data_IF_998788081146
#
_entry.id   IF_998788081146
#
_cell.length_a   1.000
_cell.length_b   1.000
_cell.length_c   1.000
_cell.angle_alpha   90.00
_cell.angle_beta   90.00
_cell.angle_gamma   90.00
#
_symmetry.space_group_name_H-M   'P 1'
#
loop_
_entity.id
_entity.type
_entity.pdbx_description
1 polymer ?
#
# COMPACT_ATOMS: atom_id res chain seq x y z
N UNK A 1 1.97 -23.86 9.02
CA UNK A 1 1.98 -23.33 10.26
C UNK A 1 1.09 -22.20 10.83
N UNK A 2 0.67 -22.19 12.16
CA UNK A 2 -0.58 -21.67 12.75
C UNK A 2 0.18 -20.75 13.32
N UNK A 3 -0.12 -19.11 13.00
CA UNK A 3 0.51 -18.04 13.31
C UNK A 3 -0.19 -17.10 13.76
N UNK A 4 -0.69 -16.21 14.39
CA UNK A 4 -1.44 -15.16 14.90
C UNK A 4 -0.78 -13.90 13.92
N UNK A 5 -0.95 -13.27 13.13
CA UNK A 5 -0.50 -11.88 12.59
C UNK A 5 -1.81 -10.78 12.82
N UNK A 6 -1.05 -9.76 13.47
CA UNK A 6 -2.10 -8.26 13.71
C UNK A 6 -3.10 -8.62 14.81
N UNK A 7 -2.45 -9.25 15.68
CA UNK A 7 -3.44 -9.77 16.92
C UNK A 7 -3.73 -8.70 17.44
N UNK A 8 -2.96 -7.87 17.86
CA UNK A 8 -3.38 -6.76 18.50
C UNK A 8 -2.69 -5.15 17.58
N UNK A 9 -2.87 -4.09 17.80
CA UNK A 9 -2.54 -3.44 16.84
C UNK A 9 -0.71 -2.91 17.10
N UNK A 10 -0.72 -3.09 18.22
CA UNK A 10 0.78 -3.34 18.50
C UNK A 10 1.79 -4.10 17.85
N UNK A 11 0.99 -5.24 17.01
CA UNK A 11 2.05 -6.26 16.44
C UNK A 11 2.12 -5.98 15.39
N UNK A 12 1.43 -4.71 14.52
CA UNK A 12 1.76 -4.26 13.30
C UNK A 12 1.87 -2.47 13.09
N UNK A 13 3.41 -2.25 13.11
CA UNK A 13 4.01 -1.06 13.11
C UNK A 13 4.48 -0.45 11.88
N UNK A 14 4.15 0.16 11.38
CA UNK A 14 4.86 0.78 10.17
C UNK A 14 5.22 2.39 10.49
N UNK A 15 6.21 2.38 9.68
CA UNK A 15 7.21 4.12 9.79
C UNK A 15 7.57 3.73 8.52
N UNK A 16 6.85 5.54 7.98
CA UNK A 16 7.67 6.03 6.64
C UNK A 16 8.78 6.38 6.83
N UNK A 17 9.88 5.66 6.19
CA UNK A 17 11.12 6.50 6.21
C UNK A 17 11.35 7.56 4.63
N UNK A 18 11.06 9.15 5.11
CA UNK A 18 11.04 10.16 4.72
C UNK A 18 11.90 11.08 3.96
N UNK A 19 12.07 11.26 3.00
CA UNK A 19 12.97 12.53 2.81
C UNK A 19 12.77 13.62 3.19
N UNK A 20 13.58 14.28 4.10
CA UNK A 20 13.81 15.50 5.08
C UNK A 20 12.82 16.65 4.34
N UNK A 21 11.96 17.35 4.52
CA UNK A 21 11.18 18.44 3.88
C UNK A 21 12.42 19.62 4.15
N UNK A 22 12.39 20.64 3.08
CA UNK A 22 13.22 21.41 3.48
C UNK A 22 12.64 22.71 4.16
N UNK A 23 13.16 22.71 5.48
CA UNK A 23 12.28 23.62 6.62
C UNK A 23 13.21 24.78 6.59
N UNK A 24 11.66 25.79 6.99
CA UNK A 24 12.00 26.95 7.09
C UNK A 24 11.42 28.02 8.46
N UNK A 25 11.90 28.94 8.46
CA UNK A 25 11.47 29.74 9.48
C UNK A 25 9.31 30.26 9.31
N UNK A 26 9.09 30.23 10.84
CA UNK A 26 7.55 30.35 10.29
C UNK A 26 7.10 31.79 9.80
N UNK A 27 7.65 32.63 10.10
CA UNK A 27 7.77 33.59 9.10
C UNK A 27 7.68 33.45 7.17
N UNK A 28 8.22 32.52 6.83
CA UNK A 28 8.55 32.72 5.69
C UNK A 28 7.77 31.29 4.53
N UNK A 29 7.23 30.73 5.47
CA UNK A 29 6.12 29.35 5.37
C UNK A 29 5.09 29.26 5.19
N UNK A 30 4.61 28.41 4.41
CA UNK A 30 3.09 28.50 3.83
C UNK A 30 2.27 27.09 4.29
N UNK A 31 3.14 25.94 4.82
CA UNK A 31 3.13 24.29 4.57
C UNK A 31 3.42 24.22 6.00
N UNK A 32 2.51 23.62 7.30
CA UNK A 32 2.61 23.14 8.30
C UNK A 32 3.45 21.80 8.05
N UNK A 33 4.38 21.25 8.60
CA UNK A 33 4.65 20.03 8.43
C UNK A 33 4.62 18.96 9.65
N UNK A 34 4.09 18.26 9.54
CA UNK A 34 3.50 16.98 11.03
C UNK A 34 3.80 15.92 10.63
N UNK A 35 4.11 15.22 11.51
CA UNK A 35 3.94 13.53 11.80
C UNK A 35 2.51 13.34 11.72
N UNK A 36 2.11 12.72 11.28
CA UNK A 36 0.78 11.80 11.76
C UNK A 36 1.05 10.34 12.12
N UNK A 37 0.75 10.06 13.47
CA UNK A 37 0.69 8.54 13.94
C UNK A 37 -0.84 7.80 14.23
N UNK A 38 -1.14 6.94 13.55
CA UNK A 38 -2.70 6.40 13.69
C UNK A 38 -2.75 5.34 14.10
N UNK A 39 -4.04 4.60 14.42
CA UNK A 39 -4.50 3.32 14.50
C UNK A 39 -5.72 3.08 14.38
N UNK A 40 -6.13 2.14 13.77
CA UNK A 40 -7.29 1.57 13.34
C UNK A 40 -7.75 2.43 12.32
N UNK A 41 -7.57 3.24 11.51
CA UNK A 41 -7.91 4.11 10.64
C UNK A 41 -6.84 4.59 9.24
N UNK A 42 -7.77 4.25 8.00
CA UNK A 42 -7.20 4.33 6.99
C UNK A 42 -6.45 5.96 7.08
N UNK A 43 -5.75 6.38 6.01
CA UNK A 43 -5.22 7.53 5.91
C UNK A 43 -6.24 8.95 5.38
N UNK A 44 -7.32 8.59 4.47
CA UNK A 44 -8.31 9.44 4.37
C UNK A 44 -9.42 9.64 5.18
N UNK A 45 -9.77 9.01 6.03
CA UNK A 45 -10.19 9.06 7.17
C UNK A 45 -9.54 9.72 8.14
N UNK A 46 -8.36 9.47 8.49
CA UNK A 46 -7.51 10.38 9.29
C UNK A 46 -7.08 12.03 8.91
N UNK A 47 -7.02 12.21 7.57
CA UNK A 47 -6.76 13.70 7.08
C UNK A 47 -8.37 14.06 7.54
N UNK A 48 -9.35 13.59 6.85
CA UNK A 48 -10.66 14.26 7.06
C UNK A 48 -11.23 14.76 8.32
N UNK A 49 -10.62 13.61 9.47
CA UNK A 49 -11.16 13.68 10.74
C UNK A 49 -9.97 15.13 11.04
N UNK A 50 -9.35 15.05 10.83
CA UNK A 50 -8.00 16.20 11.00
C UNK A 50 -8.39 17.72 10.46
N UNK A 51 -8.64 17.24 9.29
CA UNK A 51 -9.10 18.59 8.41
C UNK A 51 -10.30 19.49 9.19
N UNK A 52 -11.87 18.47 9.28
CA UNK A 52 -12.37 18.99 10.42
C UNK A 52 -11.56 19.96 11.67
N UNK A 53 -10.90 19.45 12.48
CA UNK A 53 -10.62 19.53 13.59
C UNK A 53 -10.09 21.26 13.46
N UNK A 54 -9.19 21.16 12.40
CA UNK A 54 -8.61 22.60 12.02
C UNK A 54 -9.06 23.61 11.05
N UNK A 55 -10.26 23.10 10.67
CA UNK A 55 -11.16 24.11 9.95
C UNK A 55 -10.57 24.36 8.58
N UNK A 56 -9.88 23.13 8.27
CA UNK A 56 -9.41 23.35 6.49
C UNK A 56 -10.51 22.29 5.68
N UNK A 57 -9.81 22.38 4.36
CA UNK A 57 -10.28 21.32 3.54
C UNK A 57 -9.20 20.14 3.10
N UNK A 58 -9.91 18.91 3.12
CA UNK A 58 -8.83 17.85 2.97
C UNK A 58 -7.90 18.15 1.99
N UNK A 59 -8.36 19.10 0.57
CA UNK A 59 -7.45 19.18 -0.07
C UNK A 59 -6.24 19.81 -0.01
N UNK A 60 -6.11 20.48 1.18
CA UNK A 60 -4.88 21.45 1.49
C UNK A 60 -4.29 20.63 2.29
N UNK A 61 -4.15 19.36 2.44
CA UNK A 61 -3.16 18.20 3.22
C UNK A 61 -2.57 17.44 2.03
N UNK A 62 -1.31 17.58 2.01
CA UNK A 62 -0.92 16.59 0.83
C UNK A 62 0.13 15.34 1.96
N UNK A 63 0.22 14.44 1.72
CA UNK A 63 0.99 13.39 2.23
C UNK A 63 2.32 12.44 0.84
N UNK A 64 2.92 11.64 1.26
CA UNK A 64 3.76 11.17 -0.01
C UNK A 64 3.50 9.47 -0.31
N UNK A 65 2.33 9.23 0.54
CA UNK A 65 1.89 7.57 0.50
C UNK A 65 1.23 7.43 1.37
N UNK A 66 -0.11 6.18 1.09
CA UNK A 66 -0.86 5.44 2.12
C UNK A 66 -0.48 4.79 3.01
N UNK A 67 -0.64 4.75 4.53
CA UNK A 67 -0.32 3.50 5.38
C UNK A 67 -1.55 2.72 5.84
N UNK A 68 -0.92 0.99 5.93
CA UNK A 68 -2.72 0.72 5.97
C UNK A 68 -3.34 0.78 7.35
N UNK A 69 -4.30 0.40 7.32
CA UNK A 69 -5.46 0.79 8.70
C UNK A 69 -5.33 0.19 9.63
N UNK A 70 -5.03 -1.10 9.50
CA UNK A 70 -4.81 -2.21 10.82
C UNK A 70 -3.84 -1.68 11.74
N UNK A 71 -3.28 -1.76 12.74
CA UNK A 71 -1.99 -1.55 13.22
C UNK A 71 -1.95 0.57 13.73
N UNK A 72 -0.34 0.23 13.84
CA UNK A 72 -0.37 1.60 14.30
C UNK A 72 0.96 2.19 13.34
N UNK A 73 0.28 2.84 12.54
CA UNK A 73 1.05 3.58 11.60
C UNK A 73 2.01 5.48 11.74
N UNK A 74 2.86 5.71 10.67
CA UNK A 74 3.98 6.66 11.20
C UNK A 74 4.26 7.39 10.23
N UNK A 75 3.51 8.51 9.36
CA UNK A 75 4.20 9.20 8.46
C UNK A 75 4.05 10.83 8.52
N UNK A 76 4.90 11.18 7.56
CA UNK A 76 4.47 12.55 7.63
C UNK A 76 3.96 13.13 6.55
N UNK A 77 2.84 14.88 7.03
CA UNK A 77 2.09 15.52 6.56
C UNK A 77 2.19 16.72 6.04
N UNK A 78 1.76 17.15 5.14
CA UNK A 78 1.61 18.74 5.11
C UNK A 78 0.35 19.52 4.88
N UNK A 79 0.26 20.35 5.80
CA UNK A 79 -0.92 21.21 5.58
C UNK A 79 -0.69 22.49 5.03
N UNK A 80 -1.68 22.92 4.27
CA UNK A 80 -1.61 24.55 3.57
C UNK A 80 -2.46 25.21 4.64
N UNK A 81 -1.52 25.19 5.89
CA UNK A 81 -2.01 26.29 7.48
C UNK A 81 -1.23 26.28 7.81
N UNK A 82 -0.75 27.29 9.01
CA UNK A 82 0.10 27.71 9.87
C UNK A 82 -0.42 27.18 11.42
N UNK A 83 -0.08 25.93 11.63
CA UNK A 83 -0.44 25.21 13.11
C UNK A 83 1.32 25.48 13.95
N UNK A 84 0.62 25.98 15.31
CA UNK A 84 1.93 25.98 16.13
C UNK A 84 1.82 24.70 17.28
N UNK A 85 0.39 24.19 17.50
CA UNK A 85 0.19 22.79 18.21
C UNK A 85 0.17 21.44 17.91
N UNK A 86 0.46 20.53 19.28
CA UNK A 86 0.23 19.21 18.05
C UNK A 86 -1.38 18.82 18.55
N UNK A 87 -1.72 17.99 17.69
CA UNK A 87 -3.30 17.80 17.65
C UNK A 87 -3.06 16.17 18.54
N UNK A 88 -4.52 15.69 19.11
CA UNK A 88 -4.68 14.29 19.58
C UNK A 88 -6.24 14.43 18.85
N UNK A 89 -6.44 13.02 18.86
CA UNK A 89 -7.57 12.95 18.63
C UNK A 89 -8.16 11.06 18.87
N UNK A 90 -8.96 10.96 19.74
CA UNK A 90 -9.91 10.27 19.86
C UNK A 90 -11.08 9.58 19.07
N UNK A 91 -11.29 9.30 18.21
CA UNK A 91 -12.12 8.54 17.26
C UNK A 91 -13.32 7.86 17.80
N UNK A 92 -13.97 8.42 18.16
CA UNK A 92 -15.47 7.45 18.95
C UNK A 92 -16.28 6.43 17.67
N UNK A 93 -16.29 7.01 16.31
CA UNK A 93 -16.80 6.21 15.34
C UNK A 93 -16.17 5.16 14.52
N UNK A 94 -15.09 4.73 15.57
CA UNK A 94 -14.33 3.63 15.11
C UNK A 94 -13.99 2.95 16.47
N UNK A 95 -13.73 1.88 16.71
CA UNK A 95 -13.45 1.03 17.80
C UNK A 95 -11.45 1.23 17.81
N UNK A 96 -10.93 1.20 18.92
CA UNK A 96 -10.01 1.85 19.14
C UNK A 96 -8.96 2.60 18.35
N UNK A 97 -9.94 3.39 17.51
CA UNK A 97 -9.12 4.29 16.33
C UNK A 97 -8.23 5.33 17.09
N UNK A 98 -7.70 6.17 16.77
CA UNK A 98 -6.79 7.13 17.36
C UNK A 98 -5.97 8.20 16.31
N UNK A 99 -5.67 8.81 16.08
CA UNK A 99 -5.05 10.00 15.22
C UNK A 99 -4.31 11.25 16.70
N UNK A 100 -2.48 10.71 16.23
CA UNK A 100 -2.15 12.02 16.59
C UNK A 100 -0.75 12.53 15.58
N UNK A 101 -1.14 14.04 15.62
CA UNK A 101 -0.19 15.08 15.30
C UNK A 101 0.77 15.75 16.26
N UNK A 102 2.00 15.44 15.49
CA UNK A 102 2.71 16.21 16.17
C UNK A 102 3.56 17.63 14.97
N UNK A 103 3.90 18.23 15.91
CA UNK A 103 4.38 19.45 14.37
C UNK A 103 5.67 19.28 14.60
N UNK A 104 6.56 19.06 13.29
CA UNK A 104 7.88 18.98 13.33
C UNK A 104 8.65 20.37 12.57
N UNK A 105 7.35 21.13 11.93
CA UNK A 105 8.40 22.67 10.85
C UNK A 105 7.85 22.52 10.24
N UNK A 106 8.25 23.74 9.00
CA UNK A 106 7.30 24.79 8.42
C UNK A 106 8.03 24.86 6.89
N UNK A 107 7.36 24.57 5.89
CA UNK A 107 7.99 24.56 4.61
C UNK A 107 7.45 25.76 3.75
N UNK A 108 7.74 25.71 2.70
CA UNK A 108 7.53 26.55 1.59
C UNK A 108 6.55 25.65 0.56
N UNK A 109 6.48 24.30 0.38
CA UNK A 109 6.21 23.51 -0.39
C UNK A 109 5.19 22.56 0.28
N UNK A 110 4.83 22.04 -0.64
CA UNK A 110 4.03 21.08 0.19
C UNK A 110 4.62 19.11 -0.14
N UNK A 111 4.31 18.42 0.39
CA UNK A 111 4.56 16.76 0.22
C UNK A 111 3.86 16.64 -1.04
N UNK A 112 4.64 15.66 -1.95
CA UNK A 112 3.77 14.94 -2.98
C UNK A 112 3.73 13.72 -2.78
N UNK A 113 2.94 12.72 -3.62
CA UNK A 113 2.91 11.53 -3.56
C UNK A 113 4.40 10.50 -3.85
N UNK A 114 4.83 10.12 -3.45
CA UNK A 114 6.26 9.12 -3.97
C UNK A 114 7.51 9.80 -3.20
N UNK A 115 7.17 11.02 -2.65
CA UNK A 115 8.23 11.64 -1.60
C UNK A 115 8.67 10.44 -0.42
N UNK A 116 9.27 9.61 -0.41
CA UNK A 116 9.87 8.66 0.43
C UNK A 116 10.35 7.73 0.23
N UNK A 117 11.41 7.52 0.85
CA UNK A 117 12.70 6.38 0.95
C UNK A 117 12.00 5.02 0.83
N UNK A 118 10.89 4.80 1.63
CA UNK A 118 10.32 3.23 2.05
C UNK A 118 9.26 3.49 3.42
N UNK A 119 9.58 2.44 3.73
CA UNK A 119 8.70 1.86 4.72
C UNK A 119 9.36 1.06 5.85
N UNK A 120 9.61 1.27 7.27
CA UNK A 120 10.18 -0.37 8.30
C UNK A 120 8.87 -0.52 8.73
N UNK A 121 8.89 -1.67 8.64
CA UNK A 121 8.00 -2.32 9.52
C UNK A 121 8.32 -3.28 10.81
N UNK A 122 7.65 -3.30 11.95
CA UNK A 122 8.04 -4.47 13.21
C UNK A 122 6.79 -5.14 13.58
N UNK A 123 6.98 -6.08 12.81
CA UNK A 123 6.19 -7.06 13.04
C UNK A 123 6.17 -8.07 14.00
N UNK A 124 4.86 -8.58 14.54
CA UNK A 124 4.93 -9.52 16.00
C UNK A 124 4.13 -10.93 15.23
N UNK A 125 4.67 -12.04 15.44
CA UNK A 125 4.01 -13.01 14.75
C UNK A 125 4.08 -13.72 16.54
N UNK A 126 2.66 -13.96 17.19
CA UNK A 126 2.00 -14.86 18.10
C UNK A 126 1.94 -15.85 17.94
N UNK A 127 1.28 -17.11 18.52
CA UNK A 127 1.23 -18.53 18.97
C UNK A 127 2.24 -19.40 17.90
N UNK A 128 3.17 -18.84 17.63
CA UNK A 128 4.50 -19.57 17.40
C UNK A 128 5.12 -20.45 18.33
N UNK A 129 5.48 -22.03 18.10
CA UNK A 129 5.86 -22.85 18.68
C UNK A 129 7.27 -22.78 19.05
N UNK A 130 8.01 -23.50 19.81
CA UNK A 130 9.51 -23.90 20.12
C UNK A 130 10.16 -24.31 18.62
N UNK A 131 9.24 -25.16 18.32
CA UNK A 131 9.85 -26.25 16.92
C UNK A 131 9.88 -25.31 15.83
N UNK A 132 9.09 -24.24 15.32
CA UNK A 132 8.63 -23.30 14.59
C UNK A 132 9.79 -22.48 14.48
N UNK A 133 9.79 -21.67 15.81
CA UNK A 133 11.26 -20.75 15.81
C UNK A 133 12.37 -21.23 15.68
N UNK A 134 12.83 -22.32 16.06
CA UNK A 134 14.00 -23.24 15.98
C UNK A 134 14.12 -23.62 14.71
N UNK A 135 13.08 -23.91 13.60
CA UNK A 135 12.89 -23.95 11.94
C UNK A 135 13.70 -22.74 11.36
N UNK A 136 12.88 -21.82 12.23
CA UNK A 136 12.83 -19.94 11.69
C UNK A 136 14.52 -20.04 11.61
N UNK A 137 15.19 -20.27 12.92
CA UNK A 137 16.31 -19.81 13.18
C UNK A 137 17.84 -20.62 12.51
N UNK A 138 17.54 -21.82 12.11
CA UNK A 138 17.84 -22.10 11.07
C UNK A 138 17.76 -22.17 9.78
N UNK A 139 17.03 -21.89 9.62
CA UNK A 139 16.48 -21.11 7.99
C UNK A 139 17.39 -20.31 7.57
N UNK A 140 17.18 -19.21 8.68
CA UNK A 140 17.82 -17.73 8.48
C UNK A 140 19.32 -18.06 9.30
N UNK A 141 19.55 -19.02 9.63
CA UNK A 141 21.60 -19.36 10.17
C UNK A 141 22.03 -18.35 10.92
N UNK A 142 20.69 -18.28 12.01
CA UNK A 142 20.70 -17.61 12.99
C UNK A 142 21.06 -15.60 13.03
N UNK A 143 20.79 -15.07 11.51
CA UNK A 143 21.21 -14.11 10.94
C UNK A 143 20.03 -12.95 11.34
N UNK A 144 20.60 -12.28 11.77
CA UNK A 144 19.56 -11.19 12.31
C UNK A 144 19.18 -10.37 11.23
N UNK A 145 19.73 -10.18 9.65
CA UNK A 145 19.53 -9.73 8.49
C UNK A 145 19.26 -10.81 7.12
N UNK A 146 18.41 -10.69 6.62
CA UNK A 146 18.03 -11.81 5.45
C UNK A 146 17.58 -10.67 4.44
N UNK A 147 17.90 -10.98 3.14
CA UNK A 147 17.65 -10.54 2.07
C UNK A 147 16.13 -11.63 1.40
N UNK A 148 15.08 -10.33 1.19
CA UNK A 148 13.54 -11.54 0.81
C UNK A 148 13.46 -10.58 -0.63
N UNK A 149 12.79 -11.91 -1.08
CA UNK A 149 12.16 -11.27 -2.83
C UNK A 149 11.09 -10.24 -2.13
N UNK A 150 10.72 -9.46 -2.91
CA UNK A 150 9.76 -8.56 -2.91
C UNK A 150 8.45 -8.99 -3.74
N UNK A 151 7.98 -10.14 -3.77
CA UNK A 151 6.83 -10.19 -4.31
C UNK A 151 5.74 -9.32 -4.31
N UNK A 152 4.53 -8.63 -4.88
CA UNK A 152 3.92 -8.52 -5.05
C UNK A 152 2.33 -9.29 -4.24
N UNK A 153 1.63 -9.18 -3.45
CA UNK A 153 0.99 -9.97 -2.46
C UNK A 153 -0.92 -9.83 -3.48
N UNK A 154 -1.38 -10.57 -2.74
CA UNK A 154 -2.83 -11.38 -3.26
C UNK A 154 -3.74 -9.55 -3.13
N UNK A 155 -3.77 -8.65 -2.24
CA UNK A 155 -4.34 -7.34 -2.50
C UNK A 155 -3.88 -6.40 -3.33
N UNK A 156 -2.55 -6.83 -4.27
CA UNK A 156 -2.23 -6.04 -5.28
C UNK A 156 -3.17 -6.15 -6.24
N UNK A 157 -3.84 -7.40 -7.04
CA UNK A 157 -4.88 -7.99 -7.84
C UNK A 157 -6.30 -8.12 -7.20
N UNK A 158 -6.85 -7.47 -6.45
CA UNK A 158 -8.33 -7.42 -5.75
C UNK A 158 -8.18 -7.28 -4.38
N UNK A 159 -9.53 -6.75 -4.13
CA UNK A 159 -10.02 -6.42 -2.71
C UNK A 159 -10.38 -7.85 -1.87
N UNK A 160 -9.91 -7.99 -0.45
CA UNK A 160 -9.89 -9.17 -0.05
C UNK A 160 -11.41 -10.05 -0.12
N UNK A 161 -11.64 -11.48 -0.29
CA UNK A 161 -12.48 -11.90 -0.43
C UNK A 161 -13.94 -11.44 -1.85
N UNK A 162 -12.97 -10.72 -3.02
CA UNK A 162 -13.47 -10.91 -3.72
C UNK A 162 -12.62 -11.60 -4.95
N UNK A 163 -12.84 -11.18 -6.24
CA UNK A 163 -11.95 -11.93 -7.67
C UNK A 163 -10.86 -10.65 -7.49
N UNK A 164 -9.77 -11.63 -7.92
CA UNK A 164 -8.18 -11.08 -7.88
C UNK A 164 -8.14 -10.78 -9.07
N UNK A 165 -8.51 -9.93 -10.02
CA UNK A 165 -8.87 -9.62 -11.46
C UNK A 165 -8.30 -8.66 -11.91
N UNK A 166 -7.82 -7.45 -11.00
CA UNK A 166 -7.33 -6.22 -11.68
C UNK A 166 -6.24 -5.85 -12.53
N UNK A 167 -5.11 -7.04 -12.60
CA UNK A 167 -4.32 -7.61 -13.28
C UNK A 167 -5.00 -7.96 -14.69
N UNK A 168 -5.88 -8.44 -14.74
CA UNK A 168 -6.25 -8.78 -16.33
C UNK A 168 -7.04 -7.48 -17.04
N UNK A 169 -7.71 -7.25 -15.43
CA UNK A 169 -8.49 -5.25 -16.19
C UNK A 169 -7.23 -4.86 -16.81
N UNK A 170 -6.07 -4.58 -16.22
CA UNK A 170 -5.24 -3.08 -16.41
C UNK A 170 -4.54 -3.97 -18.25
N UNK A 171 -4.38 -5.42 -18.13
CA UNK A 171 -3.97 -5.95 -19.26
C UNK A 171 -4.73 -5.49 -20.67
N UNK A 172 -6.38 -6.08 -20.16
CA UNK A 172 -7.18 -5.74 -21.21
C UNK A 172 -7.08 -3.97 -21.13
N UNK A 173 -6.91 -3.39 -20.65
CA UNK A 173 -7.11 -1.65 -21.25
C UNK A 173 -5.55 -1.49 -21.43
N UNK A 174 -4.15 -2.08 -21.33
CA UNK A 174 -3.29 -2.12 -21.46
C UNK A 174 -3.17 -2.24 -23.62
N UNK A 175 -3.47 -3.35 -23.69
CA UNK A 175 -4.62 -4.13 -24.94
C UNK A 175 -5.11 -3.56 -25.89
N UNK A 176 -6.00 -2.52 -25.09
CA UNK A 176 -6.74 -1.34 -26.54
C UNK A 176 -8.02 -2.42 -26.14
N UNK A 177 -8.38 -3.18 -25.01
CA UNK A 177 -9.47 -4.09 -25.35
C UNK A 177 -10.28 -4.00 -24.23
N UNK A 178 -11.12 -2.55 -24.48
CA UNK A 178 -12.33 -1.86 -23.21
C UNK A 178 -13.63 -2.97 -23.22
N UNK A 179 -13.64 -3.44 -24.26
CA UNK A 179 -14.92 -4.21 -24.34
C UNK A 179 -14.79 -5.99 -23.14
N UNK A 180 -13.55 -6.38 -23.51
CA UNK A 180 -12.83 -7.67 -22.50
C UNK A 180 -12.45 -7.25 -20.99
N UNK A 181 -12.00 -5.61 -20.97
CA UNK A 181 -11.83 -4.67 -19.46
C UNK A 181 -13.01 -4.52 -19.07
N UNK A 182 -13.86 -4.05 -19.68
CA UNK A 182 -15.45 -4.18 -19.05
C UNK A 182 -16.23 -5.48 -18.10
N UNK A 183 -16.25 -6.76 -19.09
CA UNK A 183 -16.72 -7.73 -18.80
C UNK A 183 -16.21 -7.89 -17.23
N UNK A 184 -14.23 -8.29 -16.82
CA UNK A 184 -13.71 -8.25 -16.04
C UNK A 184 -14.54 -7.26 -14.60
N UNK A 185 -14.02 -6.09 -15.23
CA UNK A 185 -14.75 -4.95 -14.32
C UNK A 185 -15.74 -4.81 -13.56
N UNK A 186 -16.76 -5.96 -14.56
CA UNK A 186 -18.37 -6.03 -13.65
C UNK A 186 -17.93 -6.98 -12.89
N UNK A 187 -17.15 -8.25 -12.99
CA UNK A 187 -16.84 -9.13 -11.74
C UNK A 187 -16.42 -8.98 -10.54
N UNK A 188 -15.27 -7.54 -10.86
CA UNK A 188 -14.25 -7.38 -9.99
C UNK A 188 -15.30 -6.82 -8.27
N UNK A 189 -14.24 -6.82 -7.25
CA UNK A 189 -14.97 -6.24 -5.96
C UNK A 189 -15.41 -4.99 -5.81
N UNK A 190 -15.26 -4.18 -7.40
CA UNK A 190 -15.66 -2.50 -6.98
C UNK A 190 -17.27 -2.35 -6.97
N UNK A 191 -17.55 -1.48 -5.87
CA UNK A 191 -18.94 -0.76 -5.58
C UNK A 191 -19.83 -1.10 -7.06
N UNK A 192 -21.06 -1.68 -6.67
CA UNK A 192 -22.33 -2.10 -7.72
C UNK A 192 -22.35 -0.38 -8.01
N UNK A 193 -22.35 0.69 -7.13
CA UNK A 193 -22.77 2.10 -8.35
C UNK A 193 -21.88 2.34 -8.67
N UNK A 194 -20.67 2.26 -8.92
CA UNK A 194 -19.75 2.35 -10.10
C UNK A 194 -19.86 1.18 -11.61
N UNK A 195 -20.25 0.13 -11.03
CA UNK A 195 -20.40 -1.04 -12.04
C UNK A 195 -21.50 -0.56 -12.91
N UNK A 196 -22.85 -0.40 -12.09
CA UNK A 196 -23.54 0.13 -12.50
C UNK A 196 -23.43 1.62 -13.73
N UNK A 197 -22.58 2.56 -13.17
CA UNK A 197 -22.58 3.79 -14.18
C UNK A 197 -21.83 3.02 -15.58
N UNK A 198 -20.58 3.22 -15.39
CA UNK A 198 -19.94 2.10 -16.25
C UNK A 198 -20.13 1.59 -17.20
N UNK A 199 -21.59 0.50 -16.82
CA UNK A 199 -22.40 0.02 -17.74
C UNK A 199 -23.63 0.84 -18.56
N UNK A 200 -23.81 1.87 -17.64
CA UNK A 200 -24.81 2.60 -18.42
C UNK A 200 -24.24 3.61 -19.62
N UNK A 201 -22.86 3.66 -18.99
CA UNK A 201 -22.43 4.73 -20.07
C UNK A 201 -22.02 4.00 -21.28
N UNK A 202 -21.04 2.70 -21.28
CA UNK A 202 -20.76 1.72 -21.80
C UNK A 202 -22.19 1.89 -23.06
N UNK A 203 -22.91 1.81 -22.82
CA UNK A 203 -24.38 1.92 -23.72
C UNK A 203 -24.37 2.68 -24.94
N UNK A 204 -24.12 3.92 -24.68
CA UNK A 204 -23.92 5.30 -25.46
C UNK A 204 -22.56 5.93 -25.93
N UNK A 205 -21.84 5.15 -25.82
CA UNK A 205 -20.60 5.68 -25.93
C UNK A 205 -19.46 4.60 -25.91
N UNK A 206 -17.67 4.76 -26.16
CA UNK A 206 -17.04 3.69 -26.39
C UNK A 206 -16.76 3.21 -24.90
N UNK A 207 -16.33 2.00 -24.65
CA UNK A 207 -16.06 1.35 -23.28
C UNK A 207 -14.69 2.43 -22.79
N UNK A 208 -14.22 2.62 -23.70
CA UNK A 208 -12.57 3.27 -23.39
C UNK A 208 -13.58 4.80 -22.66
N UNK A 209 -14.24 5.49 -23.46
CA UNK A 209 -14.80 6.60 -23.52
C UNK A 209 -15.26 6.31 -21.99
N UNK A 210 -16.41 5.69 -21.92
CA UNK A 210 -17.42 5.16 -20.36
C UNK A 210 -15.91 4.89 -19.12
N UNK A 211 -15.16 4.73 -19.33
CA UNK A 211 -14.02 3.87 -18.44
C UNK A 211 -13.70 5.56 -17.72
N UNK A 212 -12.33 6.29 -18.63
CA UNK A 212 -12.48 7.31 -18.94
C UNK A 212 -13.28 8.37 -17.89
N UNK A 213 -14.41 8.20 -17.71
CA UNK A 213 -15.42 9.23 -17.70
C UNK A 213 -15.87 8.37 -16.24
N UNK A 214 -15.75 7.19 -15.85
CA UNK A 214 -16.39 6.69 -14.63
C UNK A 214 -14.99 6.94 -13.58
N UNK A 215 -13.88 6.39 -14.45
CA UNK A 215 -13.16 6.33 -12.86
C UNK A 215 -12.09 7.55 -13.26
N UNK A 216 -11.70 7.74 -12.13
CA UNK A 216 -10.69 8.65 -11.79
C UNK A 216 -9.59 8.04 -12.19
N UNK A 217 -8.17 9.15 -12.54
CA UNK A 217 -7.08 9.03 -12.82
C UNK A 217 -6.27 7.84 -11.73
N UNK A 218 -6.06 8.00 -10.73
CA UNK A 218 -5.73 6.83 -9.60
C UNK A 218 -5.98 5.73 -9.68
N UNK A 219 -7.37 5.58 -9.77
CA UNK A 219 -7.94 4.32 -10.16
C UNK A 219 -7.72 3.45 -11.59
N UNK A 220 -7.71 4.27 -12.47
CA UNK A 220 -7.12 3.43 -14.23
C UNK A 220 -5.91 3.79 -13.65
N UNK A 221 -4.84 4.10 -13.28
CA UNK A 221 -3.09 3.62 -12.82
C UNK A 221 -3.47 2.78 -11.82
N UNK A 222 -4.30 2.68 -10.98
CA UNK A 222 -4.23 1.56 -10.30
C UNK A 222 -4.25 0.45 -11.01
N UNK A 223 -4.97 -0.04 -12.25
CA UNK A 223 -5.36 -0.93 -12.40
C UNK A 223 -4.02 -1.63 -13.29
N UNK A 224 -3.77 -0.42 -14.53
CA UNK A 224 -2.60 -0.42 -15.34
C UNK A 224 -1.36 -1.05 -14.64
N UNK A 225 -0.83 -0.81 -12.80
CA UNK A 225 0.39 -1.08 -12.18
C UNK A 225 0.01 -2.14 -11.94
N UNK A 226 -1.07 -2.77 -11.73
CA UNK A 226 -1.86 -4.15 -11.27
C UNK A 226 -0.93 -5.19 -12.14
N UNK A 227 -1.27 -5.11 -13.44
CA UNK A 227 -0.96 -5.60 -14.40
C UNK A 227 0.88 -5.56 -14.44
N UNK A 228 1.13 -4.72 -14.04
CA UNK A 228 2.97 -4.19 -14.16
C UNK A 228 3.06 -4.98 -13.20
N UNK A 229 2.68 -5.35 -12.14
CA UNK A 229 2.99 -5.85 -10.73
C UNK A 229 2.93 -7.89 -10.65
N UNK A 230 2.17 -7.82 -11.74
CA UNK A 230 1.25 -9.49 -12.37
C UNK A 230 3.34 -9.39 -12.70
N UNK A 231 2.97 -8.85 -13.83
CA UNK A 231 4.42 -9.05 -14.75
C UNK A 231 5.62 -9.41 -13.94
N UNK A 232 6.17 -8.21 -13.17
CA UNK A 232 6.98 -8.45 -12.34
C UNK A 232 7.07 -9.90 -11.27
N UNK A 233 6.13 -9.78 -10.98
CA UNK A 233 5.97 -11.73 -10.00
C UNK A 233 6.55 -13.08 -10.93
N UNK A 234 5.75 -12.54 -11.96
CA UNK A 234 6.44 -13.68 -12.98
C UNK A 234 7.82 -13.62 -13.53
N UNK A 235 8.04 -12.64 -13.67
CA UNK A 235 9.68 -12.36 -14.12
C UNK A 235 10.04 -12.88 -13.08
N UNK A 236 9.92 -12.29 -12.17
CA UNK A 236 11.17 -13.19 -10.78
C UNK A 236 11.27 -14.54 -10.54
N UNK A 237 9.67 -15.04 -10.36
CA UNK A 237 9.75 -16.59 -10.79
C UNK A 237 10.47 -17.01 -11.44
N UNK A 238 10.19 -16.87 -13.02
CA UNK A 238 10.98 -17.02 -13.92
C UNK A 238 12.80 -17.42 -13.67
N UNK A 239 13.10 -16.12 -13.29
CA UNK A 239 14.66 -15.87 -12.89
C UNK A 239 15.16 -17.21 -11.99
N UNK A 240 14.03 -17.16 -10.73
CA UNK A 240 14.41 -18.03 -9.93
C UNK A 240 14.33 -19.46 -10.37
N UNK A 241 13.16 -20.17 -11.22
CA UNK A 241 13.23 -21.61 -12.17
C UNK A 241 14.74 -21.59 -12.76
N UNK A 242 15.20 -20.47 -13.12
CA UNK A 242 16.11 -20.59 -14.47
C UNK A 242 17.48 -20.46 -13.86
N UNK A 243 17.59 -19.98 -12.31
CA UNK A 243 18.76 -19.87 -12.10
C UNK A 243 20.15 -20.88 -11.40
N UNK A 244 19.00 -22.67 -11.79
CA UNK A 244 19.66 -23.85 -11.36
C UNK A 244 20.15 -23.73 -9.99
N UNK A 245 19.47 -23.24 -9.24
CA UNK A 245 18.98 -23.51 -7.51
C UNK A 245 18.46 -24.25 -7.33
N UNK A 246 18.12 -24.56 -6.13
CA UNK A 246 16.81 -25.97 -5.16
C UNK A 246 15.99 -24.50 -4.80
N UNK A 247 14.57 -24.23 -6.01
CA UNK A 247 13.64 -23.48 -5.46
C UNK A 247 11.96 -24.12 -4.89
N UNK A 248 11.71 -23.92 -4.22
CA UNK A 248 10.29 -24.21 -3.78
C UNK A 248 9.19 -23.50 -4.67
N UNK A 249 7.61 -23.50 -4.56
CA UNK A 249 7.19 -22.84 -5.38
C UNK A 249 5.67 -22.68 -4.49
N UNK A 250 5.24 -21.52 -4.26
CA UNK A 250 3.91 -21.43 -3.66
C UNK A 250 2.50 -20.83 -4.29
N UNK A 251 1.74 -21.48 -4.31
CA UNK A 251 0.07 -20.82 -5.14
C UNK A 251 -0.69 -19.76 -3.82
N UNK A 252 -0.47 -18.65 -4.62
CA UNK A 252 -0.96 -17.67 -3.90
C UNK A 252 -2.56 -17.07 -4.67
N UNK A 253 -3.01 -17.91 -4.51
CA UNK A 253 -4.51 -17.57 -5.28
C UNK A 253 -4.76 -16.56 -7.00
N UNK A 254 -3.63 -16.01 -7.28
CA UNK A 254 -3.15 -15.44 -8.45
C UNK A 254 -2.29 -16.23 -9.14
N UNK A 255 -1.11 -16.56 -9.05
CA UNK A 255 -0.17 -17.27 -9.63
C UNK A 255 1.08 -18.13 -9.04
N UNK A 256 1.70 -18.50 -9.14
CA UNK A 256 2.72 -19.52 -8.20
C UNK A 256 4.10 -18.41 -8.74
N UNK A 257 3.99 -18.27 -7.00
CA UNK A 257 5.04 -17.64 -6.53
C UNK A 257 6.76 -18.50 -6.54
N UNK A 258 7.87 -18.37 -6.79
CA UNK A 258 8.78 -18.95 -6.56
C UNK A 258 9.58 -18.84 -5.66
N UNK A 259 10.52 -19.48 -5.24
CA UNK A 259 11.52 -18.93 -3.81
C UNK A 259 12.96 -19.67 -3.67
N UNK A 260 13.62 -19.14 -3.69
CA UNK A 260 15.25 -19.99 -3.82
C UNK A 260 15.00 -20.62 -1.95
N UNK A 261 15.21 -22.06 -1.97
CA UNK A 261 15.43 -22.77 -0.42
C UNK A 261 16.24 -22.07 0.42
N UNK A 262 17.23 -21.37 -0.41
CA UNK A 262 18.62 -20.80 0.95
C UNK A 262 18.61 -19.64 0.47
N UNK A 263 18.37 -18.68 1.94
CA UNK A 263 18.43 -17.47 1.83
C UNK A 263 19.82 -16.69 1.40
N UNK A 264 20.83 -17.43 1.80
CA UNK A 264 22.03 -16.96 0.94
C UNK A 264 22.66 -17.16 -0.20
N UNK A 265 21.71 -17.49 -1.01
CA UNK A 265 21.51 -17.70 -2.47
C UNK A 265 20.89 -16.73 -2.94
N UNK A 266 20.53 -16.01 -2.65
CA UNK A 266 19.43 -14.72 -2.99
C UNK A 266 20.43 -14.02 -3.53
N UNK A 267 21.09 -13.52 -2.94
CA UNK A 267 22.69 -13.20 -3.06
C UNK A 267 23.57 -13.19 -4.84
N UNK A 268 23.45 -13.91 -4.93
CA UNK A 268 24.26 -14.71 -5.91
C UNK A 268 23.40 -14.42 -7.25
N UNK A 269 22.37 -14.08 -6.99
CA UNK A 269 21.27 -13.86 -8.33
C UNK A 269 21.41 -11.87 -8.61
N UNK A 270 22.31 -11.23 -7.93
CA UNK A 270 22.20 -9.57 -8.11
C UNK A 270 22.47 -9.48 -8.98
N UNK A 271 23.53 -10.23 -9.67
CA UNK A 271 24.31 -10.07 -10.93
C UNK A 271 23.72 -10.35 -12.16
N UNK A 272 22.67 -10.37 -12.40
CA UNK A 272 22.03 -10.80 -13.44
C UNK A 272 20.81 -9.87 -14.01
#
# INVERSE_FOLDING_TARGET
MNYLLKYSNDDFLVREVWIEPRYVKYSNARFTILQLKKCNINTFDAISEFSKLIGVHPSQISYSGLKDEDGITTQIISVEHLLKEDYSVQLNCYSGAWVNLKVLGYSREPLYIGRLLGNTFKVTLRGIDKGQYDQFMAFTKGSTKISIINYYDNQRFGIPKSLHNTHIIGKCILEGNWQEALKEYLKSGNSKEEKNLLLQRSKVMSCEQAFRQTLDYRKLSFLLNSYMSYQWNQRVSRLFKQSGLPVHSFDNEVMQLTFINDLCDTMKIQNY
#
